data_IF_564621831472
#
_entry.id   IF_564621831472
#
_cell.length_a   1.000
_cell.length_b   1.000
_cell.length_c   1.000
_cell.angle_alpha   90.00
_cell.angle_beta   90.00
_cell.angle_gamma   90.00
#
_symmetry.space_group_name_H-M   'P 1'
#
loop_
_entity.id
_entity.type
_entity.pdbx_description
1 polymer ?
#
# COMPACT_ATOMS: atom_id res chain seq x y z
N UNK A 1 2.91 6.16 -6.94
CA UNK A 1 1.38 5.93 -6.82
C UNK A 1 1.23 6.25 -5.44
N UNK A 2 0.64 7.47 -4.92
CA UNK A 2 0.54 7.68 -3.73
C UNK A 2 -0.08 6.17 -2.73
N UNK A 3 0.60 6.35 -1.47
CA UNK A 3 0.04 5.07 -0.51
C UNK A 3 0.53 5.35 0.81
N UNK A 4 -0.65 4.45 1.36
CA UNK A 4 -0.29 4.40 3.07
C UNK A 4 0.19 3.27 3.65
N UNK A 5 1.31 2.79 2.70
CA UNK A 5 1.68 1.47 3.63
C UNK A 5 2.85 2.03 4.04
N UNK A 6 3.95 2.73 4.70
CA UNK A 6 4.42 3.34 5.29
C UNK A 6 4.10 3.44 6.83
N UNK A 7 2.75 4.08 6.81
CA UNK A 7 2.27 4.20 7.98
C UNK A 7 1.35 2.90 8.77
N UNK A 8 0.81 1.99 7.43
CA UNK A 8 0.11 0.66 7.63
C UNK A 8 1.12 -0.20 8.86
N UNK A 9 2.69 0.06 7.66
CA UNK A 9 3.61 -1.41 8.25
C UNK A 9 4.07 -0.65 9.82
N UNK A 10 4.05 1.10 10.37
CA UNK A 10 4.55 1.43 11.52
C UNK A 10 3.41 1.17 12.16
N UNK A 11 2.40 0.74 11.92
CA UNK A 11 0.95 0.58 13.03
C UNK A 11 1.38 -0.54 13.95
N UNK A 12 1.47 -1.31 12.54
CA UNK A 12 1.67 -3.10 13.35
C UNK A 12 3.55 -3.17 13.06
N UNK A 13 4.16 -2.44 13.33
CA UNK A 13 5.62 -2.23 13.41
C UNK A 13 6.42 -3.19 13.10
N UNK A 14 5.76 -3.29 11.65
CA UNK A 14 6.79 -4.61 10.87
C UNK A 14 7.86 -3.18 9.87
N UNK A 15 9.04 -3.95 10.01
CA UNK A 15 10.25 -3.47 8.69
C UNK A 15 9.86 -3.77 7.50
N UNK A 16 10.77 -2.45 6.29
CA UNK A 16 10.16 -2.91 5.10
C UNK A 16 11.01 -4.50 5.13
N UNK A 17 11.46 -5.35 5.63
CA UNK A 17 12.03 -6.53 5.27
C UNK A 17 10.91 -7.57 6.01
N UNK A 18 10.40 -7.03 6.95
CA UNK A 18 9.35 -8.05 7.21
C UNK A 18 7.87 -7.81 6.00
N UNK A 19 7.69 -6.49 5.81
CA UNK A 19 6.46 -6.34 5.18
C UNK A 19 6.79 -7.13 3.78
N UNK A 20 8.10 -7.45 3.51
CA UNK A 20 8.84 -7.88 2.20
C UNK A 20 8.18 -9.21 2.24
N UNK A 21 8.55 -9.89 2.53
CA UNK A 21 8.90 -11.47 3.26
C UNK A 21 7.34 -11.57 3.18
N UNK A 22 6.36 -10.84 3.92
CA UNK A 22 5.24 -11.53 3.94
C UNK A 22 4.05 -11.51 2.60
N UNK A 23 4.86 -10.67 1.76
CA UNK A 23 4.17 -10.49 0.69
C UNK A 23 4.28 -10.92 -0.52
N UNK A 24 6.02 -11.74 -0.20
CA UNK A 24 6.74 -11.91 -1.45
C UNK A 24 7.51 -11.92 -2.14
N UNK A 25 8.11 -10.36 -1.76
CA UNK A 25 8.58 -9.63 -2.61
C UNK A 25 9.92 -9.34 -1.97
N UNK A 26 10.98 -8.45 -2.49
CA UNK A 26 11.94 -8.01 -1.93
C UNK A 26 11.85 -6.72 -1.28
N UNK A 27 12.56 -6.16 -0.63
CA UNK A 27 12.62 -5.39 0.40
C UNK A 27 13.07 -4.18 -0.61
N UNK A 28 13.77 -4.00 -1.44
CA UNK A 28 13.84 -2.89 -2.68
C UNK A 28 12.53 -2.64 -3.06
N UNK A 29 11.57 -3.95 -3.26
CA UNK A 29 10.04 -3.58 -4.21
C UNK A 29 9.50 -2.64 -3.14
N UNK A 30 9.46 -3.14 -2.10
CA UNK A 30 8.31 -2.51 -1.05
C UNK A 30 9.02 -0.76 -0.90
N UNK A 31 10.38 -0.91 -0.62
CA UNK A 31 10.90 0.56 -0.20
C UNK A 31 10.78 1.54 -1.86
N UNK A 32 10.86 0.67 -2.84
CA UNK A 32 10.42 1.59 -3.96
C UNK A 32 8.93 1.64 -4.51
N UNK A 33 7.90 0.87 -3.73
CA UNK A 33 6.47 1.00 -3.89
C UNK A 33 5.97 2.30 -2.88
N UNK A 34 6.88 2.43 -1.46
CA UNK A 34 6.72 3.23 -0.79
C UNK A 34 6.97 4.48 -1.11
N UNK A 35 8.13 4.96 -1.97
CA UNK A 35 8.88 5.81 -2.41
C UNK A 35 8.31 6.27 -3.56
N UNK A 36 7.35 5.93 -4.20
CA UNK A 36 5.77 6.32 -5.11
C UNK A 36 7.37 6.27 -6.43
N UNK A 37 8.12 5.18 -6.96
CA UNK A 37 9.40 5.12 -7.49
C UNK A 37 8.84 3.87 -8.69
N UNK A 38 7.69 3.27 -7.87
CA UNK A 38 7.00 1.80 -8.93
C UNK A 38 5.72 0.82 -8.52
N UNK A 39 4.85 1.13 -9.27
CA UNK A 39 3.54 1.02 -9.29
C UNK A 39 3.55 -0.38 -9.20
N UNK A 40 2.86 -1.09 -8.09
CA UNK A 40 2.32 -2.24 -7.74
C UNK A 40 1.58 -2.83 -9.16
N UNK A 41 2.15 -4.02 -9.61
CA UNK A 41 0.64 -5.06 -10.36
C UNK A 41 -0.48 -4.90 -9.45
N UNK A 42 -1.42 -5.00 -10.44
CA UNK A 42 -3.11 -5.28 -9.71
C UNK A 42 -2.74 -6.68 -8.41
N UNK A 43 -2.68 -7.30 -8.60
CA UNK A 43 -2.11 -8.92 -8.18
C UNK A 43 -1.52 -8.37 -7.01
N UNK A 44 -0.10 -7.92 -6.94
CA UNK A 44 1.07 -7.43 -6.06
C UNK A 44 -0.07 -6.26 -5.17
N UNK A 45 -0.84 -5.29 -5.65
CA UNK A 45 -1.64 -4.22 -4.62
C UNK A 45 -2.73 -4.96 -3.92
N UNK A 46 -3.59 -5.89 -4.39
CA UNK A 46 -4.36 -6.73 -3.89
C UNK A 46 -3.84 -7.64 -2.76
N UNK A 47 -2.63 -8.04 -3.21
CA UNK A 47 -2.06 -8.91 -1.66
C UNK A 47 -1.49 -7.97 -0.78
N UNK A 48 -1.24 -6.73 -0.92
CA UNK A 48 -0.86 -5.83 -0.10
C UNK A 48 -2.21 -5.24 0.87
N UNK A 49 -3.25 -4.84 -0.16
CA UNK A 49 -4.56 -3.84 1.02
C UNK A 49 -4.92 -5.42 1.60
N UNK A 50 -5.31 -7.06 0.89
CA UNK A 50 -5.50 -7.92 2.41
C UNK A 50 -4.84 -8.25 3.16
N UNK A 51 -3.24 -7.93 3.07
CA UNK A 51 -2.44 -8.53 4.27
C UNK A 51 -3.14 -7.67 5.57
N UNK A 52 -3.26 -6.04 5.20
CA UNK A 52 -3.68 -4.91 5.97
C UNK A 52 -5.02 -5.01 6.61
N UNK A 53 -5.42 -6.33 6.03
CA UNK A 53 -7.14 -5.86 5.82
C UNK A 53 -7.75 -5.06 5.24
N UNK A 54 -7.59 -4.64 4.30
CA UNK A 54 -8.16 -3.15 3.85
C UNK A 54 -8.47 -3.64 2.64
N UNK A 55 -9.44 -2.36 1.71
CA UNK A 55 -9.21 -2.01 0.47
C UNK A 55 -8.24 -1.64 -0.26
N UNK A 56 -8.03 -2.06 -1.68
CA UNK A 56 -7.16 -1.23 -2.16
C UNK A 56 -7.23 0.15 -2.38
N UNK A 57 -7.94 0.44 -2.12
CA UNK A 57 -8.50 2.64 -2.58
C UNK A 57 -8.40 2.56 -0.75
N UNK A 58 -8.26 2.32 0.13
CA UNK A 58 -7.51 2.12 1.24
C UNK A 58 -6.35 2.64 1.42
N UNK A 59 -5.68 1.41 0.68
CA UNK A 59 -4.10 1.62 0.72
C UNK A 59 -3.82 2.52 -0.35
N UNK A 60 -4.12 2.51 -1.77
CA UNK A 60 -3.60 3.12 -2.89
C UNK A 60 -4.42 4.64 -2.93
N UNK A 61 -3.91 5.35 -3.09
CA UNK A 61 -4.42 6.89 -3.84
C UNK A 61 -4.04 7.15 -5.01
N UNK A 62 -4.44 6.56 -6.37
CA UNK A 62 -3.94 7.20 -7.34
C UNK A 62 -3.47 8.45 -8.00
N UNK A 63 -4.36 9.18 -7.89
CA UNK A 63 -4.85 10.64 -8.38
C UNK A 63 -4.07 11.45 -7.09
N UNK A 64 -3.45 11.31 -6.01
CA UNK A 64 -2.65 12.16 -4.87
C UNK A 64 -4.32 13.19 -4.42
N UNK A 65 -5.74 12.32 -4.58
CA UNK A 65 -6.10 13.18 -3.73
C UNK A 65 -6.75 13.40 -1.86
N UNK A 66 -5.96 12.24 -1.56
CA UNK A 66 -5.91 11.98 -0.30
C UNK A 66 -6.71 10.60 -0.10
N UNK A 67 -7.43 10.12 1.22
CA UNK A 67 -8.27 9.13 1.32
C UNK A 67 -9.47 9.56 1.43
N UNK A 68 -10.04 8.60 0.58
CA UNK A 68 -11.38 8.83 0.36
C UNK A 68 -12.00 8.34 1.24
N UNK A 69 -12.14 8.90 2.42
CA UNK A 69 -12.87 8.59 3.59
C UNK A 69 -14.06 9.00 3.28
N UNK A 70 -14.19 10.15 2.87
CA UNK A 70 -15.57 10.41 2.57
C UNK A 70 -16.49 9.26 1.85
N UNK A 71 -15.78 8.85 0.35
CA UNK A 71 -16.34 8.31 0.11
C UNK A 71 -17.31 9.08 -0.97
N UNK A 72 -17.62 9.18 -0.92
CA UNK A 72 -18.14 9.89 -1.53
C UNK A 72 -18.30 9.73 -2.69
N UNK A 73 -18.35 9.80 -2.71
CA UNK A 73 -18.40 9.53 -3.59
C UNK A 73 -18.94 9.30 -4.42
N UNK A 74 -19.10 9.33 -4.42
CA UNK A 74 -19.29 9.54 -5.48
C UNK A 74 -19.20 9.08 -5.78
N UNK A 75 -19.23 9.69 -6.06
CA UNK A 75 -19.01 8.96 -6.37
C UNK A 75 -19.34 8.36 -7.31
#
# INVERSE_FOLDING_TARGET
>A
MRNRIRVLRAELRWSQAELAERIGVSRQTVNAIENERYDPSLSLAFAIARLFELTIESVFDPDGTGPPATGTVDN
#
